data_IF_149997366901
#
_entry.id   IF_149997366901
#
_cell.length_a   1.000
_cell.length_b   1.000
_cell.length_c   1.000
_cell.angle_alpha   90.00
_cell.angle_beta   90.00
_cell.angle_gamma   90.00
#
_symmetry.space_group_name_H-M   'P 1'
#
loop_
_entity.id
_entity.type
_entity.pdbx_description
1 polymer ?
#
# COMPACT_ATOMS: atom_id res chain seq x y z
N UNK A 1 -13.27 -16.55 -14.88
CA UNK A 1 -13.84 -14.53 -14.11
C UNK A 1 -15.58 -14.68 -13.77
N UNK A 2 -15.39 -14.39 -12.83
CA UNK A 2 -16.73 -13.86 -12.29
C UNK A 2 -17.69 -13.12 -13.24
N UNK A 3 -17.38 -12.25 -14.05
CA UNK A 3 -18.13 -11.75 -15.11
C UNK A 3 -18.62 -12.64 -15.62
N UNK A 4 -17.94 -13.17 -16.52
CA UNK A 4 -18.28 -14.65 -16.91
C UNK A 4 -19.42 -15.64 -16.32
N UNK A 5 -18.90 -15.90 -15.10
CA UNK A 5 -20.28 -16.81 -14.28
C UNK A 5 -21.22 -15.94 -14.29
N UNK A 6 -21.86 -14.62 -13.55
CA UNK A 6 -22.54 -13.81 -13.59
C UNK A 6 -23.50 -13.68 -14.73
N UNK A 7 -22.63 -13.31 -15.92
CA UNK A 7 -23.31 -13.22 -17.42
C UNK A 7 -24.15 -14.98 -17.42
N UNK A 8 -23.97 -16.00 -17.57
CA UNK A 8 -24.13 -16.83 -16.66
C UNK A 8 -25.46 -17.11 -16.36
N UNK A 9 -25.82 -16.13 -14.87
CA UNK A 9 -26.43 -16.40 -13.50
C UNK A 9 -27.45 -15.78 -14.61
N UNK A 10 -27.60 -14.78 -15.09
CA UNK A 10 -27.93 -13.76 -15.83
C UNK A 10 -29.05 -14.17 -16.65
N UNK A 11 -28.32 -14.86 -17.38
CA UNK A 11 -28.88 -15.21 -18.48
C UNK A 11 -29.69 -16.45 -18.56
N UNK A 12 -29.67 -17.33 -17.45
CA UNK A 12 -30.34 -18.29 -17.05
C UNK A 12 -31.46 -17.98 -16.26
N UNK A 13 -31.87 -16.68 -15.43
CA UNK A 13 -32.21 -16.00 -15.26
C UNK A 13 -33.57 -15.48 -15.97
N UNK A 14 -32.76 -15.40 -17.00
CA UNK A 14 -34.10 -14.57 -18.35
C UNK A 14 -33.71 -13.45 -18.41
N UNK A 15 -33.04 -12.64 -17.69
CA UNK A 15 -32.03 -11.23 -18.16
C UNK A 15 -31.71 -11.00 -19.86
N UNK A 16 -31.96 -9.49 -19.96
CA UNK A 16 -31.67 -9.21 -21.51
C UNK A 16 -29.94 -8.90 -21.43
N UNK A 17 -29.68 -9.82 -22.13
CA UNK A 17 -28.11 -9.61 -22.31
C UNK A 17 -27.37 -9.28 -23.63
N UNK A 18 -28.30 -8.51 -24.33
CA UNK A 18 -28.24 -7.75 -25.67
C UNK A 18 -27.38 -6.62 -25.54
N UNK A 19 -27.54 -5.64 -24.29
CA UNK A 19 -26.32 -5.25 -24.06
C UNK A 19 -25.06 -5.46 -23.57
N UNK A 20 -24.70 -6.70 -23.70
CA UNK A 20 -22.92 -7.41 -23.16
C UNK A 20 -22.64 -8.25 -24.09
N UNK A 21 -21.33 -7.43 -24.70
CA UNK A 21 -20.70 -8.73 -25.48
C UNK A 21 -20.10 -10.07 -24.67
N UNK A 22 -20.23 -11.03 -24.64
CA UNK A 22 -19.67 -12.43 -23.89
C UNK A 22 -17.96 -12.42 -24.24
N UNK A 23 -17.30 -11.64 -25.25
CA UNK A 23 -16.16 -11.53 -25.37
C UNK A 23 -15.63 -10.79 -24.69
N UNK A 24 -15.96 -9.79 -24.18
CA UNK A 24 -15.59 -8.52 -23.70
C UNK A 24 -16.16 -7.99 -22.70
N UNK A 25 -16.79 -8.91 -21.85
CA UNK A 25 -17.54 -8.75 -20.56
C UNK A 25 -15.95 -7.80 -19.31
N UNK A 26 -15.16 -8.01 -19.47
CA UNK A 26 -14.07 -7.17 -18.68
C UNK A 26 -14.23 -5.78 -19.23
N UNK A 27 -14.79 -5.27 -20.63
CA UNK A 27 -14.58 -3.66 -20.99
C UNK A 27 -15.26 -3.07 -19.90
N UNK A 28 -14.39 -1.58 -19.45
CA UNK A 28 -15.22 -0.65 -18.67
C UNK A 28 -16.52 0.15 -18.79
N UNK A 29 -17.13 -0.36 -20.18
CA UNK A 29 -18.14 -0.15 -20.48
C UNK A 29 -19.49 -0.91 -20.04
N UNK A 30 -18.67 -1.69 -18.86
CA UNK A 30 -19.87 -2.66 -18.32
C UNK A 30 -19.62 -2.11 -16.73
N UNK A 31 -18.51 -1.11 -16.53
CA UNK A 31 -18.25 -0.67 -14.98
C UNK A 31 -19.77 -0.03 -14.40
N UNK A 32 -20.22 -0.67 -13.40
CA UNK A 32 -21.15 0.10 -12.53
C UNK A 32 -22.89 -0.83 -13.50
N UNK A 33 -22.37 -1.29 -14.34
CA UNK A 33 -23.61 -2.02 -14.35
C UNK A 33 -23.90 -3.51 -13.68
N UNK A 34 -25.17 -3.43 -13.45
CA UNK A 34 -25.42 -4.83 -12.74
C UNK A 34 -24.41 -6.46 -12.58
N UNK A 35 -23.92 -6.67 -14.02
CA UNK A 35 -22.88 -7.68 -14.44
C UNK A 35 -21.99 -7.15 -13.14
N UNK A 36 -21.04 -6.21 -13.67
CA UNK A 36 -20.35 -5.68 -12.97
C UNK A 36 -20.57 -5.60 -11.39
N UNK A 37 -21.69 -5.27 -10.73
CA UNK A 37 -22.07 -4.77 -9.15
C UNK A 37 -22.10 -6.61 -8.59
N UNK A 38 -22.99 -7.64 -9.39
CA UNK A 38 -23.08 -9.09 -8.96
C UNK A 38 -21.36 -9.71 -8.63
N UNK A 39 -20.87 -9.51 -9.88
CA UNK A 39 -19.68 -10.16 -9.96
C UNK A 39 -18.37 -9.29 -8.61
N UNK A 40 -18.76 -8.10 -8.76
CA UNK A 40 -17.74 -7.34 -7.57
C UNK A 40 -18.83 -7.79 -5.67
N UNK A 41 -19.23 -8.67 -5.82
CA UNK A 41 -20.31 -9.02 -4.83
C UNK A 41 -19.72 -10.44 -4.52
N UNK A 42 -19.56 -11.53 -5.71
CA UNK A 42 -18.52 -13.17 -5.56
C UNK A 42 -17.72 -12.40 -5.23
N UNK A 43 -16.79 -11.80 -6.40
CA UNK A 43 -15.28 -12.09 -5.75
C UNK A 43 -15.15 -11.38 -4.50
N UNK A 44 -16.04 -10.76 -3.51
CA UNK A 44 -15.85 -10.03 -2.37
C UNK A 44 -16.07 -11.05 -1.25
N UNK A 45 -16.69 -12.42 -1.19
CA UNK A 45 -16.38 -13.37 -0.36
C UNK A 45 -16.13 -14.37 -0.75
N UNK A 46 -15.18 -14.62 -1.89
CA UNK A 46 -15.23 -15.84 -2.44
C UNK A 46 -13.71 -16.60 -1.51
N UNK A 47 -13.01 -15.91 -0.94
CA UNK A 47 -11.93 -16.63 -0.12
C UNK A 47 -12.86 -17.18 1.39
N UNK A 48 -13.70 -16.07 1.68
CA UNK A 48 -14.17 -16.61 2.91
C UNK A 48 -15.18 -18.03 2.57
N UNK A 49 -15.88 -17.31 1.58
CA UNK A 49 -16.81 -18.91 0.63
C UNK A 49 -15.73 -19.97 0.79
N UNK A 50 -14.99 -19.78 -0.08
CA UNK A 50 -13.81 -21.16 -0.19
C UNK A 50 -13.57 -21.87 0.91
N UNK A 51 -13.46 -20.79 2.17
CA UNK A 51 -12.92 -21.77 3.26
C UNK A 51 -13.58 -22.03 4.24
N UNK A 52 -14.79 -21.80 4.00
CA UNK A 52 -16.36 -22.11 4.59
C UNK A 52 -16.88 -23.22 4.11
N UNK A 53 -16.70 -23.72 2.75
CA UNK A 53 -17.53 -24.20 1.80
C UNK A 53 -17.09 -25.41 1.61
N UNK A 54 -15.77 -25.14 0.88
CA UNK A 54 -14.58 -26.08 0.94
C UNK A 54 -13.89 -26.40 1.11
N UNK A 55 -13.41 -25.97 2.62
CA UNK A 55 -12.30 -25.95 3.17
C UNK A 55 -11.17 -25.38 2.80
N UNK A 56 -11.25 -24.91 2.01
CA UNK A 56 -9.71 -24.48 1.23
C UNK A 56 -9.22 -23.25 2.37
N UNK A 57 -7.85 -23.85 3.07
CA UNK A 57 -7.22 -23.37 3.92
C UNK A 57 -6.05 -22.57 3.55
N UNK A 58 -5.96 -22.34 2.54
CA UNK A 58 -4.77 -21.89 2.04
C UNK A 58 -4.98 -21.36 0.64
N UNK A 59 -5.16 -19.17 0.62
CA UNK A 59 -5.34 -18.70 -0.51
C UNK A 59 -3.85 -18.07 -0.77
N UNK A 60 -3.47 -18.35 -2.33
CA UNK A 60 -2.28 -17.17 -3.06
C UNK A 60 -3.14 -16.37 -3.91
N UNK A 61 -2.11 -15.24 -4.71
CA UNK A 61 -2.12 -14.26 -5.36
C UNK A 61 -1.05 -14.91 -5.76
N UNK A 62 -0.71 -15.67 -7.09
CA UNK A 62 0.63 -15.47 -7.42
C UNK A 62 1.27 -14.54 -7.84
N UNK A 63 1.27 -13.41 -8.33
CA UNK A 63 1.94 -12.52 -8.77
C UNK A 63 1.20 -10.76 -8.21
N UNK A 64 1.15 -11.27 -7.35
CA UNK A 64 0.29 -9.53 -6.94
C UNK A 64 1.03 -8.66 -6.72
N UNK A 65 2.52 -8.66 -6.41
CA UNK A 65 3.71 -7.48 -6.37
C UNK A 65 4.29 -7.05 -7.70
N UNK A 66 4.18 -8.01 -8.69
CA UNK A 66 4.55 -8.15 -10.15
C UNK A 66 3.28 -6.71 -10.37
N UNK A 67 2.21 -7.24 -10.89
CA UNK A 67 1.09 -6.62 -11.15
C UNK A 67 1.07 -4.61 -10.76
N UNK A 68 1.37 -4.95 -9.13
CA UNK A 68 1.45 -3.58 -8.71
C UNK A 68 2.14 -2.47 -8.82
N UNK A 69 3.39 -3.32 -8.77
CA UNK A 69 4.18 -2.65 -9.19
C UNK A 69 4.63 -2.22 -10.54
N UNK A 70 4.02 -2.83 -11.61
CA UNK A 70 4.54 -2.72 -12.70
C UNK A 70 3.33 -1.70 -12.74
N UNK A 71 2.54 -1.75 -12.34
CA UNK A 71 1.29 -0.36 -12.41
C UNK A 71 1.35 0.89 -11.73
N UNK A 72 2.20 0.66 -10.55
CA UNK A 72 2.57 2.29 -9.98
C UNK A 72 3.58 2.73 -10.50
N UNK A 73 4.39 2.11 -11.53
CA UNK A 73 5.62 2.48 -11.84
C UNK A 73 5.13 3.10 -13.14
N UNK A 74 4.07 2.78 -13.81
CA UNK A 74 3.42 2.88 -15.22
C UNK A 74 2.93 4.66 -14.62
N UNK A 75 2.05 4.62 -13.51
CA UNK A 75 1.57 6.04 -13.08
C UNK A 75 2.18 6.94 -12.92
N UNK A 76 3.42 6.38 -12.22
CA UNK A 76 4.76 7.01 -11.59
C UNK A 76 5.23 7.86 -12.47
N UNK A 77 5.47 7.32 -13.68
CA UNK A 77 6.91 7.63 -14.76
C UNK A 77 6.07 8.98 -15.29
N UNK A 78 4.45 8.64 -16.27
CA UNK A 78 3.67 9.14 -16.80
C UNK A 78 3.39 10.79 -15.60
N UNK A 79 3.32 10.89 -14.31
CA UNK A 79 3.16 11.96 -14.05
C UNK A 79 4.67 12.45 -13.28
N UNK A 80 5.66 11.85 -13.37
CA UNK A 80 7.16 12.24 -12.90
C UNK A 80 7.83 12.43 -13.90
N UNK A 81 7.27 12.38 -15.36
CA UNK A 81 8.15 12.65 -16.62
C UNK A 81 7.02 13.85 -17.65
N UNK A 82 5.62 14.03 -17.18
CA UNK A 82 4.81 14.85 -17.58
C UNK A 82 4.76 15.94 -17.05
N UNK A 83 3.63 16.55 -16.76
CA UNK A 83 3.30 18.13 -16.64
C UNK A 83 3.29 18.21 -14.52
N UNK A 84 3.47 17.23 -14.04
CA UNK A 84 3.28 17.38 -12.61
C UNK A 84 4.71 17.03 -12.14
N UNK A 85 5.65 16.57 -12.70
CA UNK A 85 7.06 16.60 -12.09
C UNK A 85 7.52 15.84 -10.55
N UNK A 86 8.23 16.49 -9.90
CA UNK A 86 8.62 16.10 -8.68
C UNK A 86 6.74 16.13 -7.75
N UNK A 87 6.09 16.50 -8.36
CA UNK A 87 4.94 16.65 -7.77
C UNK A 87 4.37 15.23 -7.49
N UNK A 88 4.42 14.63 -8.48
CA UNK A 88 4.01 13.22 -8.62
C UNK A 88 4.59 12.22 -7.49
N UNK A 89 5.77 12.31 -7.25
CA UNK A 89 6.98 11.66 -6.66
C UNK A 89 5.88 11.95 -5.22
N UNK A 90 6.27 13.09 -4.62
CA UNK A 90 6.16 13.87 -3.38
C UNK A 90 4.20 13.39 -3.05
N UNK A 91 3.43 13.21 -4.00
CA UNK A 91 1.84 13.66 -3.92
C UNK A 91 1.45 12.24 -3.26
N UNK A 92 1.85 11.06 -4.33
CA UNK A 92 1.32 9.97 -4.46
C UNK A 92 2.50 8.87 -3.86
N UNK A 93 3.35 9.40 -3.46
CA UNK A 93 4.64 7.78 -2.77
C UNK A 93 5.01 8.79 -1.52
N UNK A 94 5.75 9.72 -1.42
CA UNK A 94 6.08 10.00 -0.19
C UNK A 94 5.01 10.80 1.14
N UNK A 95 4.05 11.52 0.55
CA UNK A 95 3.17 11.68 1.48
C UNK A 95 2.13 11.00 1.80
N UNK A 96 2.22 9.76 1.02
CA UNK A 96 1.20 8.44 1.27
C UNK A 96 2.27 7.48 2.01
N UNK A 97 3.49 8.09 2.09
CA UNK A 97 4.13 6.23 2.88
C UNK A 97 3.55 7.23 4.50
N UNK A 98 4.28 8.32 4.36
CA UNK A 98 3.96 9.35 5.59
C UNK A 98 2.71 8.96 6.07
N UNK A 99 1.38 8.82 5.70
CA UNK A 99 0.43 9.04 6.40
C UNK A 99 -0.54 7.97 6.50
N UNK A 100 -0.01 7.03 5.65
CA UNK A 100 -0.35 5.16 6.00
C UNK A 100 0.69 4.91 7.30
N UNK A 101 1.89 5.39 7.93
CA UNK A 101 3.09 4.86 8.34
C UNK A 101 3.76 4.08 7.33
N UNK A 102 4.27 3.95 6.58
CA UNK A 102 4.78 3.19 5.87
C UNK A 102 6.55 3.18 6.38
N UNK A 103 7.03 1.93 6.60
CA UNK A 103 8.22 2.69 7.24
C UNK A 103 9.37 2.96 6.43
N UNK A 104 9.11 2.41 4.87
CA UNK A 104 10.09 2.66 3.85
C UNK A 104 10.16 4.37 3.81
N UNK A 105 9.32 5.18 4.23
CA UNK A 105 9.87 6.53 4.27
C UNK A 105 11.56 6.95 4.81
N UNK A 106 11.84 6.00 5.81
CA UNK A 106 12.85 5.81 6.38
C UNK A 106 13.73 5.03 5.91
N UNK A 107 14.07 5.34 4.25
CA UNK A 107 14.75 3.85 3.37
C UNK A 107 15.99 3.33 4.05
N UNK A 108 16.92 4.43 5.06
CA UNK A 108 18.25 4.08 5.28
C UNK A 108 18.35 3.11 6.20
N UNK A 109 17.05 3.55 7.03
CA UNK A 109 17.14 2.61 8.02
C UNK A 109 16.37 1.10 7.99
N UNK A 110 15.83 1.14 7.00
CA UNK A 110 14.99 -0.13 6.34
C UNK A 110 16.22 -1.10 5.58
N UNK A 111 17.03 -0.31 4.87
CA UNK A 111 18.37 -0.63 4.70
C UNK A 111 19.42 -1.37 5.38
N UNK A 112 18.79 -1.34 6.84
CA UNK A 112 19.89 -1.79 8.04
C UNK A 112 20.96 -0.82 8.61
N UNK A 113 20.63 0.53 8.11
CA UNK A 113 22.09 1.29 8.25
C UNK A 113 22.32 1.58 9.82
N UNK A 114 21.44 1.44 10.81
CA UNK A 114 21.22 1.30 12.23
C UNK A 114 22.04 0.53 12.57
N UNK A 115 21.60 -0.65 11.65
CA UNK A 115 22.49 -2.15 12.80
C UNK A 115 23.77 -2.00 12.15
N UNK A 116 24.41 -1.51 10.88
CA UNK A 116 26.08 -1.12 10.69
C UNK A 116 26.40 -0.38 11.18
N UNK A 117 25.57 1.23 11.98
CA UNK A 117 26.31 2.03 12.83
C UNK A 117 26.49 1.21 14.08
N UNK A 118 25.70 0.66 14.53
CA UNK A 118 25.80 -0.53 15.98
C UNK A 118 27.21 -1.11 15.84
N UNK A 119 27.28 -2.15 14.83
CA UNK A 119 28.43 -2.90 14.75
C UNK A 119 29.46 -1.92 14.56
N UNK A 120 29.88 -0.69 13.79
CA UNK A 120 30.85 -0.12 13.84
C UNK A 120 31.16 0.32 15.03
N UNK A 121 30.48 0.92 15.93
CA UNK A 121 30.48 1.65 17.17
C UNK A 121 30.67 0.49 17.99
N UNK A 122 30.74 0.00 18.11
CA UNK A 122 31.29 -1.79 19.12
C UNK A 122 32.94 -1.50 18.79
N UNK A 123 33.00 -1.85 17.09
CA UNK A 123 34.50 -2.10 17.12
C UNK A 123 35.56 -0.46 17.09
N UNK A 124 34.68 0.23 16.45
CA UNK A 124 35.86 1.59 16.77
C UNK A 124 35.36 2.87 17.81
N UNK A 125 34.07 2.21 18.43
CA UNK A 125 33.40 2.95 19.44
C UNK A 125 33.33 4.87 18.96
N UNK A 126 33.93 5.60 19.61
CA UNK A 126 33.75 6.93 19.38
C UNK A 126 34.31 7.32 18.07
N UNK A 127 35.42 6.67 17.63
CA UNK A 127 35.48 7.13 15.86
C UNK A 127 35.02 6.20 14.52
N UNK A 128 33.81 5.50 15.68
CA UNK A 128 32.79 5.06 13.75
C UNK A 128 32.56 6.02 13.11
N UNK A 129 32.81 6.07 11.55
CA UNK A 129 31.98 6.80 10.67
C UNK A 129 30.85 5.82 10.39
N UNK A 130 29.67 6.83 11.15
CA UNK A 130 28.36 6.51 11.41
C UNK A 130 27.73 6.90 9.83
N UNK A 131 26.45 6.52 9.45
CA UNK A 131 25.85 6.94 8.31
C UNK A 131 24.53 8.10 8.91
N UNK A 132 24.31 7.76 10.20
CA UNK A 132 23.13 8.13 11.12
C UNK A 132 23.89 9.63 11.66
N UNK A 133 23.20 10.68 11.88
CA UNK A 133 23.71 12.31 12.60
C UNK A 133 22.91 13.07 12.40
N UNK A 134 23.27 14.28 12.46
CA UNK A 134 22.78 15.43 12.64
C UNK A 134 22.60 15.94 10.84
N UNK A 135 23.46 15.39 9.94
CA UNK A 135 22.94 15.73 8.54
C UNK A 135 22.24 14.51 7.46
N UNK A 136 21.59 13.40 8.60
CA UNK A 136 20.48 12.36 8.08
C UNK A 136 19.45 12.61 7.60
N UNK A 137 18.92 12.51 6.36
CA UNK A 137 18.23 12.90 5.81
C UNK A 137 16.69 12.54 5.99
N UNK A 138 16.46 11.28 7.00
CA UNK A 138 15.74 10.32 7.96
C UNK A 138 15.34 11.59 9.04
N UNK A 139 15.63 12.24 9.85
CA UNK A 139 15.73 12.98 10.39
C UNK A 139 14.17 14.51 10.44
N UNK A 140 14.08 14.46 8.96
CA UNK A 140 12.71 15.53 8.35
C UNK A 140 11.41 14.31 8.91
N UNK A 141 11.79 13.33 9.13
CA UNK A 141 10.75 12.31 9.06
C UNK A 141 9.72 11.70 10.55
N UNK A 142 10.41 12.70 11.55
CA UNK A 142 10.77 12.28 12.72
C UNK A 142 9.36 12.61 13.47
N UNK A 143 8.42 12.41 14.59
CA UNK A 143 7.51 12.93 15.01
C UNK A 143 8.22 13.89 15.97
N UNK A 144 7.24 14.96 15.78
CA UNK A 144 7.76 16.16 16.59
C UNK A 144 7.06 15.41 17.93
N UNK A 145 8.13 15.87 18.91
CA UNK A 145 7.52 15.59 20.08
C UNK A 145 7.12 16.51 20.80
N UNK A 146 5.87 16.29 21.18
CA UNK A 146 5.05 17.82 21.81
C UNK A 146 5.64 17.45 23.17
N UNK A 147 6.45 17.87 23.84
CA UNK A 147 6.95 18.21 24.77
C UNK A 147 5.73 18.51 25.57
N UNK A 148 5.23 17.81 26.14
CA UNK A 148 3.98 18.09 27.43
C UNK A 148 4.80 18.87 28.90
N UNK A 149 5.38 20.04 28.82
CA UNK A 149 5.82 20.10 29.73
C UNK A 149 5.15 20.11 30.96
N UNK A 150 5.17 19.35 32.11
CA UNK A 150 4.61 19.04 33.01
C UNK A 150 5.73 19.51 34.08
N UNK A 151 5.07 20.76 34.28
CA UNK A 151 5.80 21.89 35.49
C UNK A 151 6.01 21.03 36.48
N UNK A 152 7.04 20.86 37.01
CA UNK A 152 6.95 20.04 38.50
C UNK A 152 6.57 20.80 39.62
N UNK A 153 5.84 21.28 39.95
CA UNK A 153 5.30 21.98 41.22
C UNK A 153 6.01 21.64 42.53
N UNK A 154 7.26 21.63 42.86
CA UNK A 154 8.19 21.04 43.91
C UNK A 154 6.96 21.79 45.34
N UNK A 155 6.54 21.39 45.83
CA UNK A 155 6.18 21.51 47.11
C UNK A 155 7.04 21.72 48.57
N UNK A 156 7.78 22.76 48.25
CA UNK A 156 8.58 23.11 49.57
C UNK A 156 7.61 22.59 50.82
N UNK A 157 7.58 21.36 51.80
CA UNK A 157 7.34 21.44 53.11
C UNK A 157 7.82 21.90 54.33
N UNK A 158 7.54 22.68 54.66
CA UNK A 158 8.01 22.92 56.16
C UNK A 158 8.41 22.12 57.57
#
# INVERSE_FOLDING_TARGET
>A
NFRNQVYEEMLAEGENMTAYDRNDLMSAEYDGTELCHRADQKIKTFQMDGAREAGIFHHLITLPTYHTTALHMNDLTEGYFGKDGMLAYVRDVQRQEIRKGVACVKHQRMAGSDLGDDHKSFFAGDNALKAGGKKNTSNQFEAKENEVKVKKKLSIVA
#
